data_IF_495012492483
#
_entry.id   IF_495012492483
#
_cell.length_a   1.000
_cell.length_b   1.000
_cell.length_c   1.000
_cell.angle_alpha   90.00
_cell.angle_beta   90.00
_cell.angle_gamma   90.00
#
_symmetry.space_group_name_H-M   'P 1'
#
loop_
_entity.id
_entity.type
_entity.pdbx_description
1 polymer ?
#
# COMPACT_ATOMS: atom_id res chain seq x y z
N UNK A 1 10.62 -57.96 80.48
CA UNK A 1 11.43 -59.47 79.85
C UNK A 1 10.82 -59.88 78.49
N UNK A 2 11.88 -59.39 77.54
CA UNK A 2 11.66 -59.69 75.82
C UNK A 2 10.37 -60.15 75.18
N UNK A 3 9.89 -59.43 73.66
CA UNK A 3 10.37 -59.68 72.80
C UNK A 3 9.58 -59.33 71.71
N UNK A 4 10.28 -58.46 70.72
CA UNK A 4 10.85 -58.86 69.17
C UNK A 4 9.79 -58.49 68.71
N UNK A 5 10.38 -57.74 67.92
CA UNK A 5 9.40 -57.24 66.54
C UNK A 5 9.84 -58.15 64.91
N UNK A 6 9.14 -58.65 64.11
CA UNK A 6 8.88 -58.96 63.20
C UNK A 6 7.51 -59.48 62.08
N UNK A 7 7.61 -58.77 60.63
CA UNK A 7 6.55 -59.25 59.98
C UNK A 7 6.07 -58.51 59.45
N UNK A 8 6.08 -57.61 58.63
CA UNK A 8 5.11 -56.98 57.71
C UNK A 8 6.11 -56.70 56.29
N UNK A 9 5.41 -56.99 55.05
CA UNK A 9 6.24 -57.23 53.83
C UNK A 9 6.36 -55.85 53.22
N UNK A 10 7.95 -55.90 52.42
CA UNK A 10 7.77 -55.00 51.32
C UNK A 10 7.12 -54.87 50.24
N UNK A 11 6.77 -54.06 50.07
CA UNK A 11 6.31 -53.43 48.52
C UNK A 11 7.85 -52.15 47.71
N UNK A 12 8.47 -53.13 47.10
CA UNK A 12 9.56 -52.09 46.34
C UNK A 12 8.65 -52.00 45.00
N UNK A 13 8.66 -50.67 44.51
CA UNK A 13 9.28 -49.76 43.37
C UNK A 13 8.77 -50.19 41.92
N UNK A 14 7.85 -49.76 41.51
CA UNK A 14 6.93 -49.64 40.02
C UNK A 14 6.39 -48.03 40.02
N UNK A 15 6.60 -46.67 39.87
CA UNK A 15 6.58 -46.32 38.52
C UNK A 15 6.89 -44.79 38.69
N UNK A 16 8.37 -44.49 39.05
CA UNK A 16 8.77 -42.87 38.79
C UNK A 16 9.55 -42.80 37.81
N UNK A 17 10.02 -43.56 36.86
CA UNK A 17 10.56 -43.47 35.52
C UNK A 17 9.69 -43.72 34.39
N UNK A 18 8.51 -43.93 34.23
CA UNK A 18 7.50 -43.59 33.00
C UNK A 18 6.86 -42.60 33.26
N UNK A 19 6.72 -41.77 34.74
CA UNK A 19 6.49 -40.18 34.36
C UNK A 19 7.18 -39.33 34.14
N UNK A 20 8.51 -39.39 33.49
CA UNK A 20 9.63 -38.67 33.20
C UNK A 20 9.90 -38.80 31.69
N UNK A 21 9.17 -40.11 31.09
CA UNK A 21 9.48 -40.41 30.09
C UNK A 21 8.21 -39.76 29.13
N UNK A 22 7.30 -39.62 29.32
CA UNK A 22 5.95 -39.00 29.00
C UNK A 22 6.24 -37.25 29.00
N UNK A 23 6.48 -37.07 29.91
CA UNK A 23 6.96 -35.04 29.99
C UNK A 23 8.00 -35.12 29.14
N UNK A 24 9.00 -35.58 28.80
CA UNK A 24 10.38 -35.62 27.97
C UNK A 24 9.87 -35.57 26.45
N UNK A 25 8.49 -36.33 26.39
CA UNK A 25 8.24 -36.58 24.55
C UNK A 25 6.77 -35.22 24.31
N UNK A 26 6.61 -34.93 25.21
CA UNK A 26 6.03 -33.47 25.24
C UNK A 26 6.35 -32.18 25.11
N UNK A 27 7.56 -32.22 25.27
CA UNK A 27 8.66 -31.07 25.47
C UNK A 27 9.40 -30.99 24.02
N UNK A 28 10.17 -32.52 23.67
CA UNK A 28 10.65 -32.36 22.15
C UNK A 28 9.48 -32.17 21.00
N UNK A 29 8.37 -32.33 21.08
CA UNK A 29 7.14 -32.32 20.54
C UNK A 29 6.85 -30.80 20.47
N UNK A 30 6.69 -29.70 21.11
CA UNK A 30 6.71 -28.66 21.56
C UNK A 30 8.16 -27.99 20.98
N UNK A 31 9.03 -28.21 21.21
CA UNK A 31 10.34 -27.74 20.14
C UNK A 31 10.17 -27.85 19.41
N UNK A 32 9.92 -28.85 18.68
CA UNK A 32 9.72 -28.89 17.09
C UNK A 32 9.11 -27.77 16.00
N UNK A 33 7.72 -27.37 17.06
CA UNK A 33 6.91 -26.47 16.90
C UNK A 33 7.28 -25.12 16.12
N UNK A 34 8.66 -24.73 17.27
CA UNK A 34 9.07 -23.09 17.62
C UNK A 34 10.39 -23.03 16.53
N UNK A 35 10.49 -24.03 15.58
CA UNK A 35 11.76 -23.87 14.61
C UNK A 35 10.80 -23.96 13.36
N UNK A 36 10.09 -23.60 12.82
CA UNK A 36 9.50 -23.17 11.50
C UNK A 36 9.22 -21.42 11.83
N UNK A 37 9.65 -20.86 12.78
CA UNK A 37 9.81 -19.49 12.64
C UNK A 37 10.72 -19.33 11.97
N UNK A 38 10.99 -19.30 10.38
CA UNK A 38 12.18 -19.74 9.02
C UNK A 38 12.05 -17.72 9.31
N UNK A 39 13.89 -17.78 10.31
CA UNK A 39 14.30 -16.81 9.46
C UNK A 39 14.64 -16.22 8.13
N UNK A 40 13.68 -15.50 7.52
CA UNK A 40 13.53 -15.48 6.14
C UNK A 40 14.63 -14.63 6.44
N UNK A 41 15.90 -15.12 5.31
CA UNK A 41 16.94 -14.39 5.20
C UNK A 41 16.65 -13.04 4.28
N UNK A 42 16.58 -12.02 5.37
CA UNK A 42 16.65 -10.58 5.03
C UNK A 42 17.41 -10.44 3.41
N UNK A 43 16.22 -10.37 2.31
CA UNK A 43 17.54 -10.02 1.14
C UNK A 43 18.00 -9.12 1.18
N UNK A 44 19.23 -8.72 0.46
CA UNK A 44 19.88 -7.29 0.69
C UNK A 44 19.90 -6.82 -0.42
N UNK A 45 19.09 -5.42 -0.06
CA UNK A 45 18.83 -4.50 -1.12
C UNK A 45 20.20 -3.78 -1.19
N UNK A 46 20.95 -4.31 -2.85
CA UNK A 46 21.63 -3.34 -3.49
C UNK A 46 20.88 -2.12 -4.37
N UNK A 47 21.40 -1.15 -3.93
CA UNK A 47 21.25 0.18 -4.65
C UNK A 47 21.95 1.15 -4.93
N UNK A 48 21.48 1.19 -6.59
CA UNK A 48 23.06 1.55 -7.38
C UNK A 48 22.95 3.14 -7.24
N UNK A 49 21.58 3.44 -7.03
CA UNK A 49 21.07 4.82 -6.95
C UNK A 49 19.99 5.22 -5.94
N UNK A 50 19.72 5.97 -4.70
CA UNK A 50 18.55 6.45 -4.15
C UNK A 50 18.79 8.13 -3.94
N UNK A 51 17.75 8.66 -3.46
CA UNK A 51 17.62 10.08 -3.90
C UNK A 51 15.81 10.80 -3.47
N UNK A 52 15.74 12.15 -4.23
CA UNK A 52 14.66 12.71 -4.10
C UNK A 52 14.67 13.92 -5.54
N UNK A 53 14.03 14.28 -5.99
CA UNK A 53 14.00 15.30 -6.91
C UNK A 53 12.78 16.28 -7.00
N UNK A 54 13.05 17.10 -7.09
CA UNK A 54 11.31 18.51 -7.46
C UNK A 54 10.66 18.30 -9.05
N UNK A 55 9.61 18.31 -9.20
CA UNK A 55 9.13 18.09 -10.51
C UNK A 55 8.24 19.26 -10.55
N UNK A 56 7.91 19.55 -11.54
CA UNK A 56 6.93 20.36 -12.04
C UNK A 56 7.28 21.79 -11.20
N UNK A 57 5.40 22.37 -11.44
CA UNK A 57 5.48 23.51 -10.31
C UNK A 57 5.22 24.80 -10.58
N UNK A 58 5.31 26.25 -9.99
CA UNK A 58 4.73 27.46 -10.52
C UNK A 58 5.56 28.50 -9.79
N UNK A 59 6.20 29.41 -10.19
CA UNK A 59 6.96 30.43 -9.48
C UNK A 59 5.84 30.93 -9.40
N UNK A 60 5.78 32.31 -8.43
CA UNK A 60 5.11 33.11 -8.12
C UNK A 60 5.83 34.10 -7.26
N UNK A 61 5.56 35.55 -7.86
CA UNK A 61 6.09 36.77 -7.35
C UNK A 61 5.83 37.91 -5.90
N UNK A 62 5.99 38.03 -4.97
CA UNK A 62 5.60 38.61 -3.81
C UNK A 62 5.01 39.84 -4.63
N UNK A 63 3.47 40.53 -3.94
CA UNK A 63 2.43 41.58 -4.95
C UNK A 63 3.44 42.75 -3.95
N UNK A 64 4.08 42.91 -2.88
CA UNK A 64 4.61 43.86 -2.57
C UNK A 64 6.26 44.03 -2.61
N UNK A 65 6.96 43.12 -2.83
CA UNK A 65 8.42 42.70 -3.04
C UNK A 65 8.81 42.33 -4.72
N UNK A 66 8.96 42.39 -5.64
CA UNK A 66 8.76 41.81 -6.99
C UNK A 66 10.30 40.84 -6.96
N UNK A 67 11.29 41.70 -6.66
CA UNK A 67 12.61 40.39 -5.79
C UNK A 67 12.35 39.52 -5.14
N UNK A 68 11.49 39.21 -4.23
CA UNK A 68 11.28 37.81 -3.72
C UNK A 68 10.22 36.92 -4.61
N UNK A 69 10.48 35.80 -4.91
CA UNK A 69 9.81 34.67 -5.13
C UNK A 69 9.20 33.36 -4.57
N UNK A 70 8.55 32.92 -4.18
CA UNK A 70 8.28 31.65 -4.13
C UNK A 70 7.71 30.29 -5.09
N UNK A 71 8.37 29.03 -5.15
CA UNK A 71 8.53 28.37 -5.67
C UNK A 71 8.05 27.00 -5.32
N UNK A 72 6.38 26.97 -5.73
CA UNK A 72 5.11 26.01 -4.85
C UNK A 72 4.57 25.22 -5.83
N UNK A 73 3.30 24.50 -5.74
CA UNK A 73 3.35 23.20 -6.30
C UNK A 73 4.19 22.33 -6.72
N UNK A 74 5.44 21.82 -6.45
CA UNK A 74 6.00 20.77 -7.49
C UNK A 74 5.52 19.49 -6.58
N UNK A 75 5.68 18.48 -7.10
CA UNK A 75 5.53 17.06 -7.19
C UNK A 75 7.15 16.43 -6.82
N UNK A 76 7.53 15.32 -6.33
CA UNK A 76 8.51 15.06 -5.73
C UNK A 76 9.02 13.32 -5.91
N UNK A 77 10.09 12.87 -6.97
CA UNK A 77 10.21 11.58 -7.29
C UNK A 77 11.66 11.32 -6.96
N UNK A 78 12.04 9.86 -7.62
CA UNK A 78 13.67 9.50 -7.74
C UNK A 78 13.84 8.61 -8.59
N UNK A 79 14.89 8.68 -9.48
CA UNK A 79 14.62 8.02 -11.43
C UNK A 79 14.99 7.03 -11.57
N UNK A 80 14.62 5.78 -12.26
CA UNK A 80 14.98 4.72 -13.28
C UNK A 80 14.20 4.01 -14.20
N UNK A 81 14.20 3.14 -14.99
CA UNK A 81 13.75 2.34 -16.34
C UNK A 81 12.57 0.86 -15.71
N UNK A 82 11.70 1.32 -16.36
CA UNK A 82 10.06 0.89 -16.12
C UNK A 82 9.81 0.92 -14.20
N UNK A 83 9.02 2.07 -14.24
CA UNK A 83 9.41 2.83 -13.19
C UNK A 83 8.09 2.85 -12.44
N UNK A 84 8.16 2.14 -10.83
CA UNK A 84 6.26 2.05 -10.00
C UNK A 84 6.05 3.03 -9.22
N UNK A 85 5.62 3.81 -9.76
CA UNK A 85 5.14 5.28 -9.06
C UNK A 85 3.92 4.94 -7.98
N UNK A 86 4.58 4.96 -7.00
CA UNK A 86 3.82 4.74 -5.23
C UNK A 86 3.12 5.97 -5.32
N UNK A 87 1.77 6.00 -5.64
CA UNK A 87 1.50 7.30 -5.39
C UNK A 87 -0.27 6.91 -4.47
N UNK A 88 -0.28 7.28 -3.43
CA UNK A 88 -1.51 7.17 -2.15
C UNK A 88 -2.29 8.63 -2.35
N UNK A 89 -3.57 8.72 -1.70
CA UNK A 89 -4.13 10.01 -1.91
C UNK A 89 -3.26 11.62 -1.17
N UNK A 90 -2.66 10.69 0.21
CA UNK A 90 -2.35 12.02 1.65
C UNK A 90 -0.65 11.30 1.65
N UNK A 91 -0.08 9.93 1.42
CA UNK A 91 1.19 9.93 1.73
C UNK A 91 2.05 8.99 1.29
N UNK A 92 3.25 8.76 0.83
CA UNK A 92 4.11 8.14 1.00
C UNK A 92 4.24 7.04 1.53
N UNK A 93 4.03 7.35 2.64
CA UNK A 93 4.03 6.51 4.06
C UNK A 93 3.28 5.11 4.28
N UNK A 94 2.67 5.11 3.73
CA UNK A 94 1.69 3.86 3.60
C UNK A 94 2.45 2.45 2.99
N UNK A 95 3.54 3.08 1.73
CA UNK A 95 4.10 1.84 1.01
C UNK A 95 5.78 1.62 1.81
N UNK A 96 5.56 2.29 2.57
CA UNK A 96 6.85 2.19 3.35
C UNK A 96 6.88 0.84 4.38
N UNK A 97 7.46 0.84 5.60
CA UNK A 97 7.55 -0.18 6.23
C UNK A 97 5.82 -0.37 6.63
N UNK A 98 5.22 -1.83 6.69
CA UNK A 98 4.42 -1.98 7.92
C UNK A 98 4.06 -1.34 8.58
N UNK A 99 3.10 -1.50 9.58
CA UNK A 99 2.50 -0.18 11.07
C UNK A 99 2.73 -1.36 12.10
N UNK A 100 3.54 -2.56 12.33
CA UNK A 100 4.44 -3.61 13.01
C UNK A 100 5.61 -3.15 12.84
N UNK A 101 6.36 -2.40 11.60
CA UNK A 101 7.67 -2.01 11.38
C UNK A 101 7.90 -2.90 10.50
N UNK A 102 7.47 -4.41 9.66
CA UNK A 102 7.71 -5.29 8.87
C UNK A 102 8.30 -4.85 7.72
N UNK A 103 8.57 -5.36 6.38
CA UNK A 103 8.84 -5.11 5.30
C UNK A 103 7.44 -4.38 4.75
N UNK A 104 7.76 -3.31 4.38
CA UNK A 104 6.14 -3.00 2.80
C UNK A 104 6.26 -3.20 1.58
N UNK A 105 5.82 -2.33 1.27
CA UNK A 105 5.71 -2.27 -0.48
C UNK A 105 6.66 -1.95 -1.28
N UNK A 106 7.20 -1.06 -0.97
CA UNK A 106 8.42 -0.31 -1.63
C UNK A 106 9.48 -1.11 -1.51
N UNK A 107 9.70 -1.96 -0.34
CA UNK A 107 10.85 -2.54 -0.21
C UNK A 107 10.71 -4.52 -0.51
N UNK A 108 9.51 -4.77 -1.29
CA UNK A 108 9.18 -5.63 -1.93
C UNK A 108 9.61 -5.55 -3.09
N UNK A 109 9.36 -4.67 -3.93
CA UNK A 109 9.15 -4.33 -5.28
C UNK A 109 11.18 -3.81 -5.58
N UNK A 110 11.67 -2.96 -4.89
CA UNK A 110 13.22 -3.37 -4.75
C UNK A 110 13.94 -4.42 -4.36
N UNK A 111 13.29 -5.39 -3.95
CA UNK A 111 13.70 -6.70 -3.64
C UNK A 111 13.66 -7.57 -4.60
N UNK A 112 12.75 -7.12 -6.25
CA UNK A 112 12.34 -7.80 -7.30
C UNK A 112 13.02 -6.77 -7.87
N UNK A 113 14.32 -5.92 -7.80
CA UNK A 113 14.85 -5.23 -8.67
C UNK A 113 14.14 -3.95 -9.37
N UNK A 114 12.73 -3.88 -9.19
CA UNK A 114 12.16 -2.34 -9.77
C UNK A 114 12.37 -1.56 -9.06
N UNK A 115 12.81 -0.56 -10.40
CA UNK A 115 12.46 0.94 -9.48
C UNK A 115 11.45 1.58 -9.33
N UNK A 116 11.28 1.82 -7.86
CA UNK A 116 10.51 2.54 -6.74
C UNK A 116 10.51 3.81 -6.63
N UNK A 117 9.40 4.92 -6.99
CA UNK A 117 9.40 6.21 -6.57
C UNK A 117 8.20 6.37 -6.09
N UNK A 118 8.14 7.15 -4.90
CA UNK A 118 7.18 7.46 -3.81
C UNK A 118 6.80 8.92 -4.26
N UNK A 119 5.63 9.01 -4.89
CA UNK A 119 5.32 10.37 -5.21
C UNK A 119 4.15 11.09 -4.30
N UNK A 120 4.68 12.17 -3.57
CA UNK A 120 4.30 13.15 -2.82
C UNK A 120 3.59 14.38 -4.10
N UNK A 121 2.26 14.53 -4.38
CA UNK A 121 1.70 15.15 -4.83
C UNK A 121 1.64 16.87 -4.83
N UNK A 122 1.52 17.61 -5.39
CA UNK A 122 1.53 19.20 -5.39
C UNK A 122 0.89 19.09 -3.74
N UNK A 123 1.24 20.10 -2.65
CA UNK A 123 0.49 20.99 -1.92
C UNK A 123 0.66 18.97 -0.48
N UNK A 124 1.01 18.34 -0.84
CA UNK A 124 0.91 17.11 -0.05
C UNK A 124 2.25 16.92 0.87
N UNK A 125 2.54 15.99 1.93
CA UNK A 125 3.46 15.69 2.36
C UNK A 125 4.90 16.30 2.37
N UNK A 126 5.96 16.09 1.33
CA UNK A 126 6.99 16.68 1.44
C UNK A 126 6.98 17.61 0.30
N UNK A 127 5.87 18.30 -0.15
CA UNK A 127 5.63 18.87 -1.00
C UNK A 127 4.47 19.83 -0.68
N UNK A 128 3.95 20.59 0.18
CA UNK A 128 3.27 20.89 1.33
C UNK A 128 3.41 22.62 0.83
N UNK A 129 4.67 23.17 0.08
CA UNK A 129 4.69 24.69 -0.41
C UNK A 129 3.14 24.69 -1.31
N UNK A 130 2.51 25.56 -0.81
CA UNK A 130 1.21 25.65 -2.25
C UNK A 130 1.41 27.76 -2.52
N UNK A 131 1.14 27.40 -3.54
CA UNK A 131 0.95 28.67 -4.28
C UNK A 131 -0.41 29.50 -3.72
N UNK A 132 -1.25 28.99 -2.98
CA UNK A 132 -2.80 29.26 -2.32
C UNK A 132 -2.56 28.81 -0.87
N UNK A 133 -3.14 29.68 -0.26
CA UNK A 133 -3.89 29.22 1.31
C UNK A 133 -3.88 28.50 1.19
N UNK A 134 -4.15 27.48 1.99
CA UNK A 134 -4.07 26.11 3.05
C UNK A 134 -4.52 26.29 4.07
N UNK A 135 -6.02 26.08 4.64
CA UNK A 135 -6.50 26.19 5.93
C UNK A 135 -6.24 24.75 6.52
N UNK A 136 -5.49 24.55 7.56
CA UNK A 136 -5.80 23.04 8.32
C UNK A 136 -6.78 23.29 9.75
N UNK A 137 -8.07 22.77 9.74
CA UNK A 137 -8.44 22.90 10.82
C UNK A 137 -8.57 21.62 11.48
N UNK A 138 -7.86 20.54 12.90
CA UNK A 138 -8.36 19.57 13.27
C UNK A 138 -9.60 19.30 13.51
N UNK A 139 -9.67 18.00 13.12
CA UNK A 139 -11.04 17.15 13.29
C UNK A 139 -11.01 15.65 13.67
N UNK A 140 -11.78 15.70 14.84
CA UNK A 140 -11.75 14.08 15.59
C UNK A 140 -12.17 13.14 14.59
N UNK A 141 -11.83 12.59 13.19
CA UNK A 141 -12.06 11.86 12.36
C UNK A 141 -11.59 10.15 12.59
N UNK A 142 -10.75 10.56 13.71
CA UNK A 142 -10.07 8.89 13.76
C UNK A 142 -10.89 7.67 13.72
N UNK A 143 -12.19 7.93 14.50
CA UNK A 143 -13.41 6.72 14.64
C UNK A 143 -14.41 6.37 13.10
N UNK A 144 -13.91 7.49 12.24
CA UNK A 144 -14.53 7.53 10.87
C UNK A 144 -13.45 6.94 10.03
N UNK A 145 -12.15 7.31 9.99
CA UNK A 145 -11.11 6.62 9.00
C UNK A 145 -11.14 5.35 9.28
N UNK A 146 -11.25 4.76 10.77
CA UNK A 146 -11.21 3.27 11.41
C UNK A 146 -12.36 2.38 10.33
N UNK A 147 -13.45 2.99 10.23
CA UNK A 147 -14.62 2.15 9.47
C UNK A 147 -14.60 2.20 8.24
N UNK A 148 -13.75 3.21 7.42
CA UNK A 148 -13.44 3.71 6.35
C UNK A 148 -12.48 2.84 5.56
N UNK A 149 -11.18 2.59 6.54
CA UNK A 149 -10.18 2.04 5.97
C UNK A 149 -10.42 0.42 6.42
N UNK A 150 -11.33 0.30 7.36
CA UNK A 150 -11.96 -1.39 7.36
C UNK A 150 -10.62 -1.83 8.21
N UNK A 151 -10.41 -1.50 8.84
CA UNK A 151 -9.55 -2.11 10.37
C UNK A 151 -10.17 -2.84 11.45
N UNK A 152 -11.45 -2.60 11.34
CA UNK A 152 -12.33 -3.45 11.79
C UNK A 152 -14.12 -3.30 11.73
N UNK A 153 -14.99 -4.10 13.00
CA UNK A 153 -16.17 -3.28 12.66
C UNK A 153 -16.60 -2.04 13.37
N UNK A 154 -15.88 -1.26 14.68
CA UNK A 154 -15.99 -0.67 15.13
C UNK A 154 -14.78 0.48 15.73
N UNK A 155 -14.38 1.42 15.84
CA UNK A 155 -13.07 1.92 16.49
C UNK A 155 -12.44 1.57 17.67
N UNK A 156 -11.05 0.74 17.56
CA UNK A 156 -10.45 0.34 18.69
C UNK A 156 -10.73 -1.22 18.59
N UNK A 157 -11.97 -1.71 17.41
CA UNK A 157 -12.03 -3.17 17.20
C UNK A 157 -11.68 -3.48 16.35
N UNK A 158 -10.34 -4.35 16.24
CA UNK A 158 -9.79 -4.96 15.08
C UNK A 158 -10.44 -5.95 14.52
N UNK A 159 -10.00 -6.16 13.16
CA UNK A 159 -9.89 -7.62 12.96
C UNK A 159 -8.89 -8.28 12.75
N UNK A 160 -8.81 -9.46 13.13
CA UNK A 160 -7.48 -10.34 13.40
C UNK A 160 -6.38 -9.66 12.22
N UNK A 161 -5.51 -8.89 13.10
CA UNK A 161 -4.24 -8.30 12.32
C UNK A 161 -4.30 -7.54 11.61
N UNK A 162 -5.07 -6.59 12.18
CA UNK A 162 -5.43 -5.09 11.84
C UNK A 162 -4.33 -4.33 12.40
N UNK A 163 -4.35 -2.88 12.11
CA UNK A 163 -2.92 -2.00 12.64
C UNK A 163 -3.11 -0.44 12.45
N UNK A 164 -2.84 0.48 12.49
CA UNK A 164 -2.59 2.19 13.30
C UNK A 164 -2.22 3.01 12.37
N UNK A 165 -2.68 3.80 12.18
CA UNK A 165 -2.42 4.87 11.37
C UNK A 165 -1.68 6.17 11.04
N UNK A 166 -0.98 6.75 9.71
CA UNK A 166 -0.83 8.21 9.51
C UNK A 166 -1.45 8.49 8.47
N UNK A 167 -2.15 9.74 8.72
CA UNK A 167 -2.53 9.98 7.14
C UNK A 167 -2.00 11.99 7.09
N UNK A 168 -2.13 12.22 6.14
CA UNK A 168 -1.92 13.86 5.78
C UNK A 168 -3.42 14.01 5.22
N UNK A 169 -3.31 15.62 5.14
CA UNK A 169 -4.80 16.14 4.63
C UNK A 169 -5.28 15.15 2.81
N UNK A 170 -6.25 14.89 2.66
CA UNK A 170 -6.55 14.33 1.01
C UNK A 170 -7.30 15.98 0.74
N UNK A 171 -6.29 16.52 -0.36
CA UNK A 171 -6.76 17.53 -0.82
C UNK A 171 -8.12 16.99 -2.50
N UNK A 172 -8.84 16.42 -1.54
CA UNK A 172 -9.95 16.02 -2.46
C UNK A 172 -10.93 17.07 -3.09
N UNK A 173 -10.56 17.99 -3.85
CA UNK A 173 -11.10 19.11 -4.37
C UNK A 173 -10.84 18.86 -6.12
N UNK A 174 -11.78 19.27 -7.08
CA UNK A 174 -11.25 19.30 -8.43
C UNK A 174 -10.87 20.24 -8.94
N UNK A 175 -10.11 21.00 -8.43
CA UNK A 175 -9.09 22.22 -8.54
C UNK A 175 -7.93 21.55 -7.95
N UNK A 176 -7.55 20.21 -6.87
CA UNK A 176 -5.91 19.71 -6.57
C UNK A 176 -6.27 18.54 -7.26
N UNK A 177 -7.55 17.89 -7.63
CA UNK A 177 -7.38 16.70 -8.56
C UNK A 177 -6.81 16.65 -10.08
N UNK A 178 -7.32 17.99 -10.91
CA UNK A 178 -6.54 18.68 -12.11
C UNK A 178 -5.06 19.30 -11.67
N UNK A 179 -4.48 19.82 -10.84
CA UNK A 179 -3.06 20.26 -9.79
C UNK A 179 -2.47 19.12 -10.28
N UNK A 180 -3.24 17.92 -9.35
CA UNK A 180 -2.29 16.87 -9.10
C UNK A 180 -2.02 16.01 -10.34
N UNK A 181 -2.99 16.03 -11.31
CA UNK A 181 -2.76 14.95 -12.75
C UNK A 181 -2.09 15.92 -13.67
N UNK A 182 -2.24 16.91 -13.64
CA UNK A 182 -1.23 18.16 -14.46
C UNK A 182 0.23 17.63 -13.81
N UNK A 183 0.68 18.07 -12.87
CA UNK A 183 2.03 17.83 -12.02
C UNK A 183 2.24 16.42 -12.41
N UNK A 184 1.56 14.93 -12.63
CA UNK A 184 2.28 13.69 -12.66
C UNK A 184 2.20 13.57 -13.98
N UNK A 185 1.37 14.81 -14.96
CA UNK A 185 1.43 14.38 -16.91
C UNK A 185 2.51 14.76 -17.26
N UNK A 186 3.15 16.28 -16.75
CA UNK A 186 4.39 16.93 -17.14
C UNK A 186 5.62 16.37 -16.45
N UNK A 187 5.55 15.39 -15.31
CA UNK A 187 6.43 14.65 -14.61
C UNK A 187 7.12 13.27 -15.80
N UNK A 188 5.62 12.95 -16.47
CA UNK A 188 5.73 11.24 -17.03
C UNK A 188 6.23 12.06 -18.51
N UNK A 189 5.52 13.00 -19.48
CA UNK A 189 6.16 13.50 -20.67
C UNK A 189 7.47 14.17 -20.16
N UNK A 190 8.18 14.51 -19.42
CA UNK A 190 9.37 14.92 -19.07
C UNK A 190 10.83 13.94 -18.95
N UNK A 191 10.32 12.54 -19.55
CA UNK A 191 11.46 11.61 -19.64
C UNK A 191 12.14 11.55 -18.39
N UNK A 192 12.16 12.07 -16.50
CA UNK A 192 13.13 12.02 -15.62
C UNK A 192 12.33 11.05 -15.43
N UNK A 193 11.20 10.20 -15.41
CA UNK A 193 10.81 9.15 -14.65
C UNK A 193 10.98 7.44 -15.51
N UNK A 194 11.58 7.92 -16.33
CA UNK A 194 11.64 7.05 -18.01
C UNK A 194 10.57 6.75 -18.41
N UNK A 195 10.70 5.79 -19.77
CA UNK A 195 9.49 5.21 -20.51
C UNK A 195 8.45 4.76 -20.57
N UNK A 196 8.53 3.64 -19.08
CA UNK A 196 7.73 2.57 -18.84
C UNK A 196 7.38 3.23 -17.43
N UNK A 197 6.07 3.74 -17.31
CA UNK A 197 5.82 4.19 -15.72
C UNK A 197 4.65 2.98 -15.51
N UNK A 198 4.41 2.94 -14.66
CA UNK A 198 3.62 2.16 -13.70
C UNK A 198 2.82 3.19 -12.38
N UNK A 199 1.46 3.74 -12.47
CA UNK A 199 1.06 4.25 -11.55
C UNK A 199 0.61 2.99 -10.61
N UNK A 200 1.14 2.75 -9.52
CA UNK A 200 0.53 1.92 -8.57
C UNK A 200 0.01 3.14 -7.45
N UNK A 201 -1.26 3.21 -7.21
CA UNK A 201 -2.50 4.40 -6.75
C UNK A 201 -3.21 3.95 -5.40
N UNK A 202 -3.61 4.46 -4.68
CA UNK A 202 -4.84 3.92 -3.54
C UNK A 202 -5.73 5.47 -3.28
N UNK A 203 -7.42 5.03 -3.06
CA UNK A 203 -7.81 5.95 -2.83
C UNK A 203 -8.28 7.21 -4.37
N UNK A 204 -8.42 7.88 -3.92
CA UNK A 204 -8.33 9.46 -4.99
C UNK A 204 -7.01 9.28 -5.82
N UNK A 205 -5.95 9.16 -5.64
CA UNK A 205 -4.70 8.80 -6.42
C UNK A 205 -5.10 7.94 -7.76
N UNK A 206 -6.25 6.93 -7.60
CA UNK A 206 -6.30 6.48 -8.87
C UNK A 206 -7.20 7.23 -9.81
N UNK A 207 -7.78 7.63 -9.48
CA UNK A 207 -8.83 8.83 -10.01
C UNK A 207 -7.68 9.81 -10.95
N UNK A 208 -6.64 10.70 -10.04
CA UNK A 208 -5.62 11.30 -9.93
C UNK A 208 -4.89 10.53 -11.66
N UNK A 209 -4.70 9.49 -11.22
CA UNK A 209 -3.80 8.83 -12.71
C UNK A 209 -4.34 8.43 -13.88
N UNK A 210 -5.38 8.33 -13.68
CA UNK A 210 -6.10 8.24 -14.96
C UNK A 210 -6.54 9.55 -15.60
N UNK A 211 -6.44 10.39 -15.22
CA UNK A 211 -6.70 11.82 -15.52
C UNK A 211 -5.55 12.25 -16.09
N UNK A 212 -4.26 11.54 -15.07
CA UNK A 212 -2.82 11.63 -15.45
C UNK A 212 -2.38 11.33 -16.66
N UNK A 213 -2.84 9.95 -17.72
CA UNK A 213 -2.81 9.05 -18.74
C UNK A 213 -3.88 10.12 -19.78
N UNK A 214 -4.93 10.94 -19.35
CA UNK A 214 -5.79 11.91 -20.19
C UNK A 214 -4.90 13.00 -20.91
N UNK A 215 -3.92 13.86 -20.03
CA UNK A 215 -3.55 14.69 -20.09
C UNK A 215 -2.56 14.76 -20.45
N UNK A 216 -1.63 13.17 -20.61
CA UNK A 216 -0.12 12.94 -20.95
C UNK A 216 -0.27 13.43 -22.30
N UNK A 217 0.75 13.88 -22.73
CA UNK A 217 1.71 13.80 -24.17
C UNK A 217 2.37 12.58 -24.81
N UNK A 218 2.61 11.54 -23.80
CA UNK A 218 3.72 10.90 -23.85
C UNK A 218 3.30 9.72 -23.97
N UNK A 219 3.95 8.40 -24.14
CA UNK A 219 3.35 7.13 -24.52
C UNK A 219 4.49 6.42 -23.28
N UNK A 220 4.95 7.28 -22.52
CA UNK A 220 5.71 6.88 -21.32
C UNK A 220 4.70 6.07 -19.87
N UNK A 221 3.44 6.36 -20.23
CA UNK A 221 2.55 5.94 -19.11
C UNK A 221 2.41 4.36 -19.73
N UNK A 222 2.74 3.21 -19.04
CA UNK A 222 2.34 1.65 -19.75
C UNK A 222 0.97 1.45 -19.00
N UNK A 223 0.81 2.02 -17.45
CA UNK A 223 0.03 1.24 -17.02
C UNK A 223 -0.43 1.93 -15.43
N UNK A 224 -1.86 1.77 -14.89
CA UNK A 224 -1.98 2.12 -13.72
C UNK A 224 -2.64 0.55 -12.84
N UNK A 225 -2.23 0.35 -11.92
CA UNK A 225 -2.85 -0.52 -10.63
C UNK A 225 -3.36 0.22 -9.78
N UNK A 226 -4.76 0.32 -9.67
CA UNK A 226 -5.83 1.23 -8.61
C UNK A 226 -6.50 0.64 -7.61
N UNK A 227 -5.59 0.57 -6.43
CA UNK A 227 -6.81 -0.06 -5.51
C UNK A 227 -7.19 0.56 -4.94
N UNK A 228 -9.01 0.25 -4.72
CA UNK A 228 -9.75 0.96 -3.76
C UNK A 228 -9.65 2.15 -4.52
N UNK A 229 -10.25 2.73 -5.32
CA UNK A 229 -9.87 4.12 -6.04
C UNK A 229 -11.37 4.78 -5.97
N UNK A 230 -11.78 5.69 -5.37
CA UNK A 230 -12.77 6.38 -5.21
C UNK A 230 -13.68 7.34 -6.05
N UNK A 231 -12.99 7.41 -7.52
CA UNK A 231 -13.22 7.89 -8.57
C UNK A 231 -12.68 6.90 -10.17
N UNK A 232 -13.29 7.24 -11.35
CA UNK A 232 -13.41 6.68 -12.68
C UNK A 232 -13.94 7.62 -13.27
N UNK A 233 -12.83 8.05 -14.23
CA UNK A 233 -12.82 8.95 -15.37
C UNK A 233 -14.02 8.52 -16.30
N UNK A 234 -15.13 9.06 -16.91
CA UNK A 234 -15.60 8.68 -18.06
C UNK A 234 -16.12 9.17 -19.15
N UNK A 235 -15.53 9.46 -20.37
CA UNK A 235 -16.41 10.13 -21.10
C UNK A 235 -17.65 11.12 -21.46
N UNK A 236 -17.77 11.95 -21.43
CA UNK A 236 -18.72 13.04 -20.99
C UNK A 236 -20.41 12.60 -21.62
N UNK A 237 -19.96 11.76 -22.96
CA UNK A 237 -21.64 10.75 -23.36
C UNK A 237 -21.82 9.78 -22.43
N UNK A 238 -21.32 9.28 -21.20
CA UNK A 238 -21.27 8.14 -20.71
C UNK A 238 -22.09 8.40 -19.52
N UNK A 239 -23.77 8.06 -19.80
CA UNK A 239 -24.88 8.43 -18.91
C UNK A 239 -24.87 7.71 -17.68
N UNK A 240 -24.11 8.90 -16.40
CA UNK A 240 -24.01 8.21 -14.92
C UNK A 240 -24.96 8.76 -14.00
N UNK A 241 -26.31 7.62 -14.45
CA UNK A 241 -27.70 7.66 -13.55
C UNK A 241 -27.50 7.09 -12.28
N UNK A 242 -27.41 7.96 -11.47
CA UNK A 242 -27.51 6.99 -9.60
C UNK A 242 -26.43 7.33 -8.73
N UNK A 243 -26.58 7.41 -7.36
CA UNK A 243 -26.01 6.61 -6.52
C UNK A 243 -25.22 5.53 -6.50
N UNK A 244 -24.16 5.33 -7.08
CA UNK A 244 -23.74 3.90 -7.33
C UNK A 244 -22.89 3.57 -5.84
N UNK A 245 -23.90 2.89 -4.98
CA UNK A 245 -23.38 2.06 -4.24
C UNK A 245 -22.21 1.14 -4.44
N UNK A 246 -20.84 1.30 -3.50
CA UNK A 246 -19.77 0.31 -3.50
C UNK A 246 -19.04 0.44 -5.16
N UNK A 247 -18.27 1.06 -5.17
CA UNK A 247 -17.10 1.71 -5.46
C UNK A 247 -16.56 0.67 -6.98
N UNK A 248 -16.46 -0.88 -6.08
CA UNK A 248 -16.18 -1.81 -7.16
C UNK A 248 -16.78 -1.80 -8.72
N UNK A 249 -18.25 -1.66 -8.55
CA UNK A 249 -18.96 -1.54 -9.47
C UNK A 249 -18.55 -0.61 -10.75
N UNK A 250 -18.33 0.69 -10.03
CA UNK A 250 -17.77 1.90 -10.78
C UNK A 250 -16.50 1.42 -11.33
N UNK A 251 -15.86 0.35 -11.04
CA UNK A 251 -14.29 0.09 -11.02
C UNK A 251 -14.78 -0.79 -12.33
N UNK A 252 -15.89 -2.13 -12.29
CA UNK A 252 -16.16 -2.99 -13.47
C UNK A 252 -16.93 -2.26 -14.56
N UNK A 253 -17.50 -1.07 -14.27
CA UNK A 253 -18.04 -0.31 -15.09
C UNK A 253 -16.82 0.05 -15.94
N UNK A 254 -16.08 1.07 -15.52
CA UNK A 254 -14.78 1.31 -16.17
C UNK A 254 -14.05 0.24 -16.97
N UNK A 255 -13.87 -0.73 -16.30
CA UNK A 255 -12.94 -1.53 -17.28
C UNK A 255 -13.85 -2.41 -18.06
N UNK A 256 -15.20 -2.29 -18.07
CA UNK A 256 -15.92 -2.92 -19.53
C UNK A 256 -15.88 -1.74 -20.98
N UNK A 257 -16.11 -0.68 -19.81
CA UNK A 257 -15.75 0.64 -21.11
C UNK A 257 -14.84 0.64 -21.71
N UNK A 258 -13.60 0.14 -21.19
CA UNK A 258 -11.98 0.45 -21.33
C UNK A 258 -11.96 -0.68 -22.51
N UNK A 259 -12.34 -1.77 -22.02
CA UNK A 259 -12.14 -3.05 -22.87
C UNK A 259 -13.21 -2.75 -24.08
N UNK A 260 -13.76 -2.53 -23.84
CA UNK A 260 -15.20 -2.19 -25.35
C UNK A 260 -14.25 -1.27 -26.41
N UNK A 261 -13.48 -0.48 -25.76
CA UNK A 261 -12.79 0.32 -26.18
C UNK A 261 -11.21 -0.18 -27.19
N UNK A 262 -10.96 -1.16 -26.55
CA UNK A 262 -10.12 -1.79 -27.24
C UNK A 262 -8.70 -1.56 -26.23
N UNK A 263 -8.87 -1.08 -24.99
CA UNK A 263 -7.88 -1.17 -23.96
C UNK A 263 -8.01 -2.59 -23.11
N UNK A 264 -7.25 -2.79 -22.67
CA UNK A 264 -6.99 -3.70 -21.44
C UNK A 264 -7.19 -3.01 -19.88
N UNK A 265 -8.36 -3.63 -19.11
CA UNK A 265 -8.25 -3.36 -17.70
C UNK A 265 -9.32 -4.65 -17.27
N UNK A 266 -8.44 -5.16 -16.16
CA UNK A 266 -9.58 -5.92 -15.06
C UNK A 266 -9.89 -5.28 -14.13
N UNK A 267 -10.82 -5.51 -12.88
CA UNK A 267 -11.25 -5.70 -11.80
C UNK A 267 -10.56 -6.75 -11.00
N UNK A 268 -9.84 -7.02 -9.50
CA UNK A 268 -9.98 -7.94 -8.98
C UNK A 268 -9.71 -7.39 -7.73
N UNK A 269 -10.82 -8.76 -7.14
CA UNK A 269 -11.53 -8.75 -6.00
C UNK A 269 -10.79 -9.63 -5.15
N UNK A 270 -9.83 -8.91 -3.86
CA UNK A 270 -8.79 -9.91 -2.85
C UNK A 270 -9.82 -10.65 -2.18
N UNK A 271 -9.13 -12.01 -2.32
CA UNK A 271 -9.99 -13.24 -1.54
C UNK A 271 -11.05 -13.51 -1.99
N UNK A 272 -11.69 -13.44 -3.48
CA UNK A 272 -12.63 -14.32 -4.46
C UNK A 272 -11.82 -14.91 -5.11
N UNK A 273 -11.64 -16.26 -5.17
CA UNK A 273 -11.66 -16.95 -6.27
C UNK A 273 -9.65 -17.29 -6.41
N UNK A 274 -9.48 -16.25 -5.09
CA UNK A 274 -7.36 -16.26 -4.88
C UNK A 274 -6.82 -16.85 -3.94
N UNK A 275 -7.57 -17.79 -2.88
CA UNK A 275 -7.29 -18.60 -2.10
C UNK A 275 -7.17 -18.00 -0.71
N UNK A 276 -6.64 -18.10 0.35
CA UNK A 276 -7.05 -17.65 1.89
C UNK A 276 -6.09 -16.59 1.94
N UNK A 277 -5.04 -16.75 1.29
CA UNK A 277 -3.68 -15.88 2.20
C UNK A 277 -4.31 -14.42 1.49
N UNK A 278 -4.99 -13.94 0.85
CA UNK A 278 -5.46 -12.75 0.34
C UNK A 278 -6.64 -12.26 1.12
N UNK A 279 -7.18 -13.15 2.04
CA UNK A 279 -8.21 -12.55 2.86
C UNK A 279 -7.97 -11.76 3.44
N UNK A 280 -9.15 -10.82 4.16
CA UNK A 280 -8.69 -10.03 5.62
C UNK A 280 -8.28 -8.65 5.22
N UNK A 281 -7.56 -8.21 3.67
CA UNK A 281 -7.08 -6.84 3.84
C UNK A 281 -8.11 -6.07 3.90
N UNK A 282 -7.29 -5.05 4.42
CA UNK A 282 -7.97 -3.19 4.76
C UNK A 282 -7.79 -2.52 3.44
N UNK A 283 -8.29 -1.34 3.59
CA UNK A 283 -8.02 0.09 2.43
C UNK A 283 -6.66 -0.15 2.24
N UNK A 284 -5.46 -0.60 3.04
CA UNK A 284 -4.13 0.20 2.79
C UNK A 284 -3.29 -1.40 2.69
N UNK A 285 -3.71 -2.03 1.71
CA UNK A 285 -3.18 -3.66 1.89
C UNK A 285 -1.80 -3.70 1.55
N UNK A 286 -1.24 -2.83 1.53
CA UNK A 286 0.18 -2.43 1.47
C UNK A 286 1.31 -2.24 2.57
N UNK A 287 -0.04 -2.12 3.63
CA UNK A 287 0.82 -2.22 4.77
C UNK A 287 0.04 -3.34 5.93
N UNK A 288 -0.79 -4.20 5.45
CA UNK A 288 -1.48 -5.50 6.00
C UNK A 288 -0.73 -6.34 5.94
N UNK A 289 -0.54 -7.36 7.17
CA UNK A 289 0.21 -8.42 7.45
C UNK A 289 0.56 -9.24 6.39
N UNK A 290 -0.39 -9.68 5.72
CA UNK A 290 -0.24 -10.34 4.23
C UNK A 290 0.14 -9.60 2.94
N UNK A 291 0.43 -8.47 3.40
CA UNK A 291 1.40 -7.39 2.00
C UNK A 291 2.17 -8.26 0.82
N UNK A 292 2.79 -9.26 1.60
CA UNK A 292 3.96 -10.19 0.78
C UNK A 292 3.02 -10.85 -0.44
N UNK A 293 1.75 -11.79 -0.37
CA UNK A 293 0.80 -12.42 -0.66
C UNK A 293 0.35 -10.78 -1.95
N UNK A 294 -0.29 -9.93 -1.93
CA UNK A 294 -0.78 -8.41 -2.65
C UNK A 294 1.13 -8.23 -3.71
N UNK A 295 1.99 -7.90 -3.07
CA UNK A 295 2.76 -7.99 -3.96
C UNK A 295 3.13 -9.11 -5.06
N UNK A 296 3.34 -9.99 -4.74
CA UNK A 296 3.01 -11.72 -5.50
C UNK A 296 2.05 -11.89 -6.15
N UNK A 297 0.97 -11.24 -6.14
CA UNK A 297 0.09 -11.10 -7.00
C UNK A 297 -0.11 -10.17 -8.05
N UNK A 298 0.86 -9.10 -7.60
CA UNK A 298 1.28 -7.86 -8.90
C UNK A 298 2.18 -8.25 -9.96
N UNK A 299 3.00 -8.76 -9.12
CA UNK A 299 4.19 -9.78 -10.23
C UNK A 299 3.76 -10.68 -10.90
N UNK A 300 2.97 -11.24 -10.53
CA UNK A 300 2.16 -12.17 -11.40
C UNK A 300 1.39 -11.50 -12.50
N UNK A 301 0.85 -10.14 -12.62
CA UNK A 301 0.32 -9.34 -13.76
C UNK A 301 1.19 -8.42 -14.34
N UNK A 302 2.38 -8.25 -13.64
CA UNK A 302 3.57 -7.65 -14.21
C UNK A 302 3.96 -8.62 -15.62
N UNK A 303 4.16 -9.82 -15.02
CA UNK A 303 4.98 -10.77 -16.24
C UNK A 303 6.16 -10.47 -16.36
N UNK A 304 7.35 -11.66 -16.73
CA UNK A 304 8.95 -11.45 -16.50
C UNK A 304 9.17 -10.46 -17.72
N UNK A 305 8.61 -9.52 -17.95
CA UNK A 305 8.42 -8.70 -19.37
C UNK A 305 7.94 -7.21 -18.99
N UNK A 306 7.56 -7.06 -18.21
CA UNK A 306 6.98 -5.33 -17.46
C UNK A 306 5.79 -5.06 -17.65
N UNK A 307 4.63 -6.25 -17.90
CA UNK A 307 3.37 -5.36 -18.88
C UNK A 307 2.47 -5.53 -17.99
N UNK A 308 1.85 -4.34 -17.31
CA UNK A 308 0.07 -4.25 -16.44
C UNK A 308 -0.68 -3.70 -17.50
#
# INVERSE_FOLDING_TARGET
MKLNTSMLPRFRGLDVRLRLLSVAVLVVASASTALAAGSRRRKIIMLEKSGGFKIGGTVITDGTNPNQTLSCNRGCIDPRKISLVLWHSSSTQVFQNRWDGGLGYKEFWLQRDYPVYQWDEPRVGRTNYACVPITYCPFYRDANNFVSWNFGPSYLTFWPGGAVRKRYDELDTDENVLLHANAAAFAADSGRLGDGLVYVTNLAAGMRAQMTAILSNSTNIKGTVAYESIGYAFPASFNITGFWNRWARMSRAAAGLINELGGQAEVLVLGEGMGTMLRGNTHIVFADMNNEHVVGRDGELAGEDGVV
#
